data_IF_978851109191
#
_entry.id   IF_978851109191
#
_cell.length_a   1.000
_cell.length_b   1.000
_cell.length_c   1.000
_cell.angle_alpha   90.00
_cell.angle_beta   90.00
_cell.angle_gamma   90.00
#
_symmetry.space_group_name_H-M   'P 1'
#
loop_
_entity.id
_entity.type
_entity.pdbx_description
1 polymer ?
#
# COMPACT_ATOMS: atom_id res chain seq x y z
N UNK A 1 -19.93 1.26 12.36
CA UNK A 1 -19.37 1.40 11.42
C UNK A 1 -18.87 0.29 10.63
N UNK A 2 -19.07 -1.21 9.41
CA UNK A 2 -19.00 -2.12 9.44
C UNK A 2 -17.47 -2.85 9.37
N UNK A 3 -16.56 -3.50 9.80
CA UNK A 3 -15.16 -4.41 9.67
C UNK A 3 -14.53 -4.04 8.19
N UNK A 4 -15.37 -4.03 7.67
CA UNK A 4 -15.14 -3.72 5.85
C UNK A 4 -14.68 -2.16 6.01
N UNK A 5 -14.90 -1.26 6.29
CA UNK A 5 -15.16 0.24 5.92
C UNK A 5 -14.08 0.66 7.11
N UNK A 6 -13.92 -0.20 8.51
CA UNK A 6 -12.61 0.19 9.35
C UNK A 6 -11.53 -0.02 8.68
N UNK A 7 -11.54 -1.53 7.34
CA UNK A 7 -10.36 -2.24 7.23
C UNK A 7 -10.09 -1.58 5.74
N UNK A 8 -10.73 -0.58 5.09
CA UNK A 8 -11.06 0.53 4.32
C UNK A 8 -9.91 1.14 4.57
N UNK A 9 -10.74 2.25 5.55
CA UNK A 9 -9.74 3.56 6.52
C UNK A 9 -8.54 3.00 6.86
N UNK A 10 -8.15 1.74 7.64
CA UNK A 10 -7.16 1.34 8.17
C UNK A 10 -5.69 1.17 6.64
N UNK A 11 -6.30 0.42 5.73
CA UNK A 11 -5.82 0.48 4.87
C UNK A 11 -5.17 1.86 3.91
N UNK A 12 -5.88 2.88 3.63
CA UNK A 12 -5.99 4.26 3.40
C UNK A 12 -4.97 5.25 3.75
N UNK A 13 -4.86 4.56 4.83
CA UNK A 13 -4.33 5.66 6.24
C UNK A 13 -2.26 5.14 6.11
N UNK A 14 -2.59 4.02 6.09
CA UNK A 14 -1.17 3.36 5.92
C UNK A 14 -1.01 3.51 5.00
N UNK A 15 -1.02 3.27 4.13
CA UNK A 15 -0.82 3.65 2.24
C UNK A 15 -0.49 4.93 2.07
N UNK A 16 -1.52 5.55 3.12
CA UNK A 16 -0.86 7.33 3.06
C UNK A 16 0.28 7.29 3.97
N UNK A 17 0.99 6.57 5.12
CA UNK A 17 2.40 6.60 5.74
C UNK A 17 3.05 5.92 4.78
N UNK A 18 3.03 5.12 3.90
CA UNK A 18 3.70 4.73 2.81
C UNK A 18 4.18 5.45 1.51
N UNK A 19 3.15 6.29 1.45
CA UNK A 19 3.55 7.51 0.26
C UNK A 19 4.27 8.64 0.94
N UNK A 20 3.83 8.90 1.66
CA UNK A 20 4.57 10.31 2.37
C UNK A 20 6.61 9.51 2.99
N UNK A 21 6.12 8.08 3.06
CA UNK A 21 8.33 8.03 3.24
C UNK A 21 8.55 7.80 1.69
N UNK A 22 7.74 7.27 0.33
CA UNK A 22 8.62 7.44 -0.58
C UNK A 22 8.65 9.19 -1.25
N UNK A 23 7.96 9.76 -1.00
CA UNK A 23 7.79 11.29 -1.27
C UNK A 23 9.20 11.73 -0.38
N UNK A 24 9.14 11.75 0.69
CA UNK A 24 10.80 11.85 1.49
C UNK A 24 11.77 11.28 0.62
N UNK A 25 11.65 9.67 -0.12
CA UNK A 25 13.14 9.75 -0.57
C UNK A 25 13.15 10.35 -1.75
N UNK A 26 11.67 10.44 -2.61
CA UNK A 26 12.20 11.69 -3.85
C UNK A 26 12.41 12.69 -3.38
N UNK A 27 12.14 13.62 -2.35
CA UNK A 27 13.07 14.55 -1.75
C UNK A 27 14.39 15.12 -1.53
N UNK A 28 15.28 13.84 -1.00
CA UNK A 28 16.14 13.45 -0.62
C UNK A 28 16.45 13.09 0.68
N UNK A 29 15.50 12.43 1.38
CA UNK A 29 15.72 11.74 2.59
C UNK A 29 17.09 10.69 2.35
N UNK A 30 17.73 10.56 3.54
CA UNK A 30 19.13 9.54 3.22
C UNK A 30 18.67 8.08 4.00
N UNK A 31 17.38 7.89 3.58
CA UNK A 31 16.63 6.40 3.67
C UNK A 31 16.84 5.43 3.00
N UNK A 32 17.65 5.25 1.84
CA UNK A 32 17.71 4.38 0.62
C UNK A 32 18.09 2.81 1.67
N UNK A 33 18.46 2.47 2.62
CA UNK A 33 18.75 1.34 3.17
C UNK A 33 17.19 0.68 3.46
N UNK A 34 16.49 1.54 4.01
CA UNK A 34 14.80 1.24 3.75
C UNK A 34 14.03 0.61 2.69
N UNK A 35 14.61 0.57 1.56
CA UNK A 35 14.07 0.38 0.40
C UNK A 35 14.54 -0.22 -0.60
N UNK A 36 13.63 -0.82 -1.24
CA UNK A 36 14.93 -1.20 -3.00
C UNK A 36 15.45 -2.63 -2.41
N UNK A 37 15.33 -3.15 -1.41
CA UNK A 37 16.45 -4.02 -0.69
C UNK A 37 17.86 -3.64 0.04
N UNK A 38 18.08 -2.45 -0.02
CA UNK A 38 18.72 -1.28 0.51
C UNK A 38 19.92 -1.56 -0.24
N UNK A 39 19.66 -1.70 -1.51
CA UNK A 39 20.62 -1.36 -3.09
C UNK A 39 21.50 -0.34 -2.96
N UNK A 40 20.59 0.85 -2.39
CA UNK A 40 21.20 2.43 -2.82
C UNK A 40 20.79 3.16 -1.07
N UNK A 41 22.05 2.58 -0.20
CA UNK A 41 21.73 3.32 1.16
C UNK A 41 22.01 4.58 0.85
N UNK A 42 21.16 5.21 1.60
CA UNK A 42 21.36 7.04 1.78
C UNK A 42 19.96 7.28 0.37
N UNK A 43 20.91 9.11 0.02
CA UNK A 43 20.23 9.66 -1.12
C UNK A 43 20.61 9.06 -2.30
N UNK A 44 19.01 8.95 -2.71
CA UNK A 44 18.17 8.37 -4.40
C UNK A 44 18.88 9.19 -4.72
N UNK A 45 19.45 8.31 -6.07
CA UNK A 45 19.37 9.22 -7.14
C UNK A 45 18.62 9.63 -8.23
N UNK A 46 18.37 10.66 -9.06
CA UNK A 46 17.53 11.23 -9.61
C UNK A 46 16.82 10.34 -10.07
N UNK A 47 16.76 9.19 -10.97
CA UNK A 47 16.03 8.10 -11.56
C UNK A 47 15.53 7.21 -10.66
N UNK A 48 15.80 6.55 -9.48
CA UNK A 48 15.29 6.25 -8.33
C UNK A 48 13.95 7.31 -7.51
N UNK A 49 14.60 8.61 -7.60
CA UNK A 49 13.50 9.65 -6.74
C UNK A 49 12.26 9.83 -8.03
N UNK A 50 12.48 9.85 -9.14
CA UNK A 50 11.25 9.48 -10.05
C UNK A 50 10.52 8.05 -9.95
N UNK A 51 11.18 7.03 -9.90
CA UNK A 51 10.97 5.69 -9.35
C UNK A 51 9.56 5.79 -7.98
N UNK A 52 10.58 6.88 -6.48
CA UNK A 52 9.96 6.68 -5.60
C UNK A 52 8.18 7.63 -5.86
N UNK A 53 8.15 8.46 -6.44
CA UNK A 53 7.40 9.67 -6.81
C UNK A 53 6.02 8.63 -7.86
N UNK A 54 6.46 7.49 -8.82
CA UNK A 54 5.48 6.54 -9.07
C UNK A 54 5.24 5.29 -8.06
N UNK A 55 5.87 4.92 -7.35
CA UNK A 55 5.27 4.44 -6.44
C UNK A 55 4.00 4.70 -5.38
N UNK A 56 4.26 6.20 -5.11
CA UNK A 56 3.76 6.86 -4.40
C UNK A 56 2.24 6.95 -4.57
N UNK A 57 2.48 7.23 -6.01
CA UNK A 57 0.76 7.33 -6.77
C UNK A 57 0.26 6.25 -7.22
N UNK A 58 0.77 4.90 -7.39
CA UNK A 58 0.72 3.68 -7.15
C UNK A 58 -0.20 3.68 -6.00
N UNK A 59 1.24 3.41 -4.67
CA UNK A 59 -0.08 3.35 -2.99
C UNK A 59 -1.24 3.75 -3.11
N UNK A 60 -1.65 5.47 -3.49
CA UNK A 60 -2.43 5.61 -3.46
C UNK A 60 -3.72 5.41 -4.60
N UNK A 61 -3.68 4.86 -5.71
CA UNK A 61 -4.57 4.39 -6.44
C UNK A 61 -5.10 3.27 -5.78
N UNK A 62 -4.05 2.63 -5.31
CA UNK A 62 -4.22 1.18 -4.79
C UNK A 62 -5.01 1.24 -3.26
N UNK A 63 -5.02 2.23 -2.59
CA UNK A 63 -5.88 2.84 -1.45
C UNK A 63 -7.58 3.48 -2.24
N UNK A 64 -7.27 4.16 -3.34
CA UNK A 64 -8.35 4.61 -3.59
C UNK A 64 -9.49 3.35 -4.36
N UNK A 65 -9.13 2.09 -4.76
CA UNK A 65 -9.50 1.00 -5.26
C UNK A 65 -10.16 0.54 -3.56
N UNK A 66 -9.58 0.17 -2.95
CA UNK A 66 -9.74 -0.62 -1.49
C UNK A 66 -10.68 0.45 -0.76
N UNK A 67 -10.61 1.94 -0.62
CA UNK A 67 -11.76 2.47 -0.05
C UNK A 67 -13.17 2.59 -1.18
N UNK A 68 -12.89 2.78 -2.17
CA UNK A 68 -14.06 2.23 -3.53
C UNK A 68 -15.13 1.49 -3.41
N UNK A 69 -14.13 -0.33 -3.26
CA UNK A 69 -14.52 -1.33 -2.76
C UNK A 69 -15.55 -1.27 -1.66
N UNK A 70 -14.99 -0.86 -0.70
CA UNK A 70 -15.61 -0.22 0.89
C UNK A 70 -16.91 0.37 0.85
N UNK A 71 -17.09 1.22 -0.36
CA UNK A 71 -17.87 2.46 -0.34
C UNK A 71 -17.95 3.51 0.36
N UNK A 72 -16.68 3.75 0.80
CA UNK A 72 -16.30 4.84 1.92
C UNK A 72 -16.22 6.29 0.73
N UNK A 73 -15.53 6.07 -0.13
CA UNK A 73 -15.29 6.93 -1.43
C UNK A 73 -14.87 6.89 -3.02
N UNK A 74 -14.93 7.42 -3.51
CA UNK A 74 -14.98 7.07 -4.90
C UNK A 74 -16.04 6.21 -5.81
N UNK A 75 -17.24 6.65 -5.40
CA UNK A 75 -18.58 5.73 -5.62
C UNK A 75 -18.46 5.02 -7.29
N UNK A 76 -17.68 6.42 -8.03
CA UNK A 76 -17.16 5.95 -9.92
C UNK A 76 -16.97 4.74 -10.30
N UNK A 77 -15.76 4.40 -9.30
CA UNK A 77 -14.97 3.38 -9.38
C UNK A 77 -15.89 2.20 -8.94
N UNK A 78 -17.12 1.84 -8.25
CA UNK A 78 -16.88 0.65 -7.64
C UNK A 78 -17.55 -0.13 -8.35
N UNK A 79 -17.92 0.24 -9.84
CA UNK A 79 -18.02 -1.58 -10.45
C UNK A 79 -16.38 -1.76 -11.27
N UNK A 80 -15.75 -0.89 -11.51
CA UNK A 80 -14.11 -1.55 -11.65
C UNK A 80 -13.54 -1.83 -9.96
N UNK A 81 -13.12 -1.50 -8.97
CA UNK A 81 -13.06 -2.02 -8.16
C UNK A 81 -12.99 -3.29 -7.66
N UNK A 82 -14.29 -4.11 -7.98
CA UNK A 82 -14.62 -5.54 -7.29
C UNK A 82 -13.92 -6.21 -8.15
N UNK A 83 -13.13 -6.39 -9.00
CA UNK A 83 -12.16 -6.77 -9.17
C UNK A 83 -11.00 -6.36 -9.24
N UNK A 84 -10.41 -5.65 -9.41
CA UNK A 84 -8.89 -4.32 -9.27
C UNK A 84 -9.09 -4.70 -7.80
N UNK A 85 -9.65 -4.79 -6.72
CA UNK A 85 -9.42 -4.81 -5.12
C UNK A 85 -8.51 -6.50 -5.34
N UNK A 86 -9.05 -7.66 -5.94
CA UNK A 86 -7.96 -8.61 -6.15
C UNK A 86 -6.43 -8.15 -6.99
N UNK A 87 -6.64 -7.58 -7.48
CA UNK A 87 -5.27 -7.23 -8.15
C UNK A 87 -4.20 -6.01 -6.97
N UNK A 88 -4.99 -5.56 -5.86
CA UNK A 88 -4.50 -5.15 -4.67
C UNK A 88 -4.07 -5.66 -3.74
N UNK A 89 -4.63 -7.12 -3.68
CA UNK A 89 -4.80 -8.39 -2.63
C UNK A 89 -3.05 -8.79 -3.17
N UNK A 90 -3.03 -9.15 -4.79
CA UNK A 90 -1.99 -10.25 -4.90
C UNK A 90 -0.76 -9.12 -5.17
N UNK A 91 -0.98 -7.53 -5.48
CA UNK A 91 0.03 -6.63 -5.17
C UNK A 91 0.94 -7.03 -3.51
N UNK A 92 -0.21 -6.56 -2.75
CA UNK A 92 0.07 -6.81 -1.46
C UNK A 92 0.77 -7.99 -0.50
N UNK A 93 0.58 -9.22 -1.33
CA UNK A 93 0.40 -10.88 -1.29
C UNK A 93 2.40 -10.75 -1.51
N UNK A 94 2.81 -10.11 -2.81
CA UNK A 94 3.75 -10.39 -3.46
C UNK A 94 4.77 -9.03 -2.51
N UNK A 95 4.25 -8.28 -2.04
CA UNK A 95 5.20 -7.14 -1.56
C UNK A 95 5.37 -7.42 -0.10
N UNK A 96 4.68 -8.52 0.84
CA UNK A 96 4.80 -9.06 2.03
C UNK A 96 5.94 -10.07 1.65
N UNK A 97 6.34 -11.00 0.65
CA UNK A 97 6.94 -12.11 -0.02
C UNK A 97 8.07 -10.99 0.00
N UNK A 98 8.36 -10.26 -0.84
CA UNK A 98 9.59 -9.29 -0.63
C UNK A 98 10.18 -8.73 0.51
N UNK A 99 9.27 -8.37 0.90
CA UNK A 99 9.63 -7.69 2.56
C UNK A 99 10.25 -8.68 3.43
N UNK A 100 10.00 -9.92 3.42
CA UNK A 100 10.33 -10.90 4.22
C UNK A 100 11.29 -11.72 4.08
N UNK A 101 11.46 -11.36 2.58
CA UNK A 101 13.18 -11.74 1.54
C UNK A 101 14.04 -10.58 1.63
N UNK A 102 14.02 -9.57 1.65
CA UNK A 102 14.99 -8.96 1.66
C UNK A 102 15.81 -8.66 2.27
N UNK A 103 17.51 -8.69 1.62
CA UNK A 103 18.45 -8.48 2.55
C UNK A 103 18.91 -7.97 3.64
N UNK A 104 17.74 -6.47 3.28
CA UNK A 104 17.81 -5.27 4.78
C UNK A 104 16.76 -5.64 5.85
N UNK A 105 18.12 -6.02 7.17
CA UNK A 105 17.21 -6.06 7.75
C UNK A 105 16.47 -4.73 8.82
N UNK A 106 16.84 -3.29 8.02
CA UNK A 106 15.67 -2.03 8.33
C UNK A 106 14.70 -2.14 7.67
N UNK A 107 14.71 -2.48 6.51
CA UNK A 107 13.36 -2.64 5.56
C UNK A 107 12.48 -3.73 5.80
N UNK A 108 13.17 -5.21 6.38
CA UNK A 108 12.16 -5.91 7.10
C UNK A 108 11.10 -5.79 8.27
N UNK A 109 12.15 -5.21 9.15
CA UNK A 109 11.79 -4.62 10.28
C UNK A 109 10.56 -3.71 10.11
N UNK A 110 10.85 -3.14 9.58
CA UNK A 110 9.76 -1.82 8.92
C UNK A 110 8.50 -2.21 8.25
N UNK A 111 9.02 -2.54 6.99
CA UNK A 111 7.74 -2.70 5.96
C UNK A 111 7.31 -3.90 5.81
N UNK A 112 7.80 -5.06 6.63
CA UNK A 112 7.01 -6.73 6.33
C UNK A 112 6.17 -6.83 7.57
N UNK A 113 6.12 -5.62 8.88
CA UNK A 113 4.87 -5.75 9.34
C UNK A 113 3.81 -5.27 8.56
N UNK A 114 4.08 -3.61 8.00
CA UNK A 114 3.08 -2.69 6.92
C UNK A 114 2.58 -3.54 6.06
N UNK A 115 3.50 -4.21 5.17
CA UNK A 115 3.00 -4.82 4.06
C UNK A 115 1.86 -6.20 4.54
N UNK A 116 2.29 -6.43 5.74
CA UNK A 116 1.10 -7.93 6.46
C UNK A 116 -0.23 -7.22 6.60
N UNK A 117 0.45 -5.94 7.46
CA UNK A 117 -1.34 -5.06 7.73
C UNK A 117 -2.25 -4.65 6.36
N UNK A 118 -1.50 -4.27 5.38
CA UNK A 118 -1.76 -3.86 4.23
C UNK A 118 -2.45 -5.16 3.67
N UNK A 119 -2.11 -5.81 3.61
CA UNK A 119 -2.39 -7.37 3.15
C UNK A 119 -3.90 -7.80 3.94
N UNK A 120 -3.97 -7.81 4.97
CA UNK A 120 -5.12 -8.28 5.62
C UNK A 120 -6.01 -7.40 5.57
N UNK A 121 -5.84 -5.72 5.77
CA UNK A 121 -6.99 -5.06 5.37
C UNK A 121 -7.51 -5.38 4.13
N UNK A 122 -6.62 -5.69 2.73
CA UNK A 122 -7.05 -5.94 1.06
C UNK A 122 -8.30 -7.08 1.16
N UNK A 123 -7.62 -7.72 2.04
CA UNK A 123 -8.20 -9.32 1.88
C UNK A 123 -9.67 -8.81 2.67
N UNK A 124 -10.19 -8.11 3.97
CA UNK A 124 -11.10 -8.66 4.25
C UNK A 124 -12.08 -7.60 3.84
N UNK A 125 -11.55 -6.64 2.78
CA UNK A 125 -12.49 -5.45 1.96
C UNK A 125 -12.93 -6.19 0.54
N UNK A 126 -12.12 -7.08 -0.47
CA UNK A 126 -12.21 -8.17 -1.49
C UNK A 126 -13.66 -9.37 -0.43
N UNK A 127 -13.18 -9.74 0.90
CA UNK A 127 -13.60 -10.81 1.32
C UNK A 127 -15.44 -10.56 1.47
N UNK A 128 -15.52 -10.26 2.67
CA UNK A 128 -16.17 -9.12 3.29
C UNK A 128 -17.32 -8.62 2.18
N UNK A 129 -18.62 -9.64 2.50
CA UNK A 129 -20.08 -9.00 2.01
C UNK A 129 -20.59 -7.57 2.11
N UNK A 130 -21.10 -6.72 1.61
CA UNK A 130 -21.72 -6.25 1.51
C UNK A 130 -23.12 -6.43 2.60
N UNK A 131 -23.07 -5.79 3.76
CA UNK A 131 -24.31 -5.67 4.29
C UNK A 131 -25.47 -4.96 3.46
N UNK A 132 -26.77 -5.61 3.14
CA UNK A 132 -27.59 -4.49 2.65
C UNK A 132 -27.83 -3.17 3.65
N UNK A 133 -28.09 -2.13 3.14
CA UNK A 133 -28.39 -0.97 3.92
C UNK A 133 -29.81 -1.16 4.17
N UNK A 134 -29.97 -1.36 5.70
CA UNK A 134 -31.75 -1.17 6.16
C UNK A 134 -31.68 -0.26 5.92
#
# INVERSE_FOLDING_TARGET
MSIRRMAAIGYAVISAGVAAFQIALAAGAPWGAYAMGGVSPGHYSPALRVAAVVQAALVMLMAGVVLSRAGVALPAWSRTSRWLVWLVVAVGAVSLVLNLATPSAGERLVWAPVAFLLLACSVLVATERQEPEE
#
